data_IF_069966796303
#
_entry.id   IF_069966796303
#
_cell.length_a   1.000
_cell.length_b   1.000
_cell.length_c   1.000
_cell.angle_alpha   90.00
_cell.angle_beta   90.00
_cell.angle_gamma   90.00
#
_symmetry.space_group_name_H-M   'P 1'
#
loop_
_entity.id
_entity.type
_entity.pdbx_description
1 polymer ?
#
# COMPACT_ATOMS: atom_id res chain seq x y z
N UNK A 1 9.03 -5.54 15.71
CA UNK A 1 10.49 -4.73 16.39
C UNK A 1 10.28 -3.93 17.63
N UNK A 2 11.15 -3.77 18.50
CA UNK A 2 10.81 -3.08 19.08
C UNK A 2 11.05 -1.78 19.62
N UNK A 3 9.70 -0.60 19.63
CA UNK A 3 10.31 0.83 19.76
C UNK A 3 10.41 1.23 21.39
N UNK A 4 11.67 1.34 21.51
CA UNK A 4 12.19 2.21 22.87
C UNK A 4 10.58 2.90 23.57
N UNK A 5 10.78 2.17 24.65
CA UNK A 5 9.63 3.25 25.48
C UNK A 5 7.91 2.74 24.72
N UNK A 6 7.80 2.38 23.64
CA UNK A 6 6.81 1.69 23.80
C UNK A 6 6.25 0.56 24.44
N UNK A 7 5.16 0.92 25.09
CA UNK A 7 4.19 -0.37 25.62
C UNK A 7 3.43 -1.45 24.93
N UNK A 8 3.58 -1.20 23.79
CA UNK A 8 2.08 -1.61 22.59
C UNK A 8 2.67 -1.50 21.37
N UNK A 9 3.54 -2.18 20.47
CA UNK A 9 3.81 -1.86 19.13
C UNK A 9 3.00 -2.80 18.08
N UNK A 10 2.08 -2.47 17.10
CA UNK A 10 1.88 -2.95 15.88
C UNK A 10 1.88 -2.02 15.04
N UNK A 11 3.01 -2.72 14.19
CA UNK A 11 3.65 -2.43 13.04
C UNK A 11 4.20 -4.22 12.19
N UNK A 12 3.63 -4.13 10.95
CA UNK A 12 3.93 -4.92 9.99
C UNK A 12 5.40 -4.50 9.46
N UNK A 13 5.87 -3.40 9.13
CA UNK A 13 6.85 -3.16 8.26
C UNK A 13 8.40 -3.73 8.96
N UNK A 14 8.15 -3.96 10.12
CA UNK A 14 9.59 -5.21 11.29
C UNK A 14 9.56 -6.02 10.95
N UNK A 15 8.03 -6.90 10.75
CA UNK A 15 7.81 -8.64 10.89
C UNK A 15 8.14 -8.89 9.32
N UNK A 16 7.74 -7.92 8.03
CA UNK A 16 7.38 -8.05 6.97
C UNK A 16 6.04 -9.21 6.65
N UNK A 17 5.78 -9.41 7.51
CA UNK A 17 3.96 -9.78 7.92
C UNK A 17 3.24 -9.18 7.40
N UNK A 18 1.92 -9.15 6.99
CA UNK A 18 0.92 -8.43 7.44
C UNK A 18 0.01 -8.27 8.80
N UNK A 19 0.25 -7.63 9.11
CA UNK A 19 -0.54 -7.02 10.43
C UNK A 19 -2.18 -7.23 10.09
N UNK A 20 -2.55 -8.39 10.35
CA UNK A 20 -4.13 -8.54 9.59
C UNK A 20 -4.76 -7.70 11.25
N UNK A 21 -6.10 -6.78 11.22
CA UNK A 21 -6.38 -6.32 12.26
C UNK A 21 -6.85 -7.70 13.15
N UNK A 22 -7.22 -8.41 12.78
CA UNK A 22 -7.59 -9.46 13.63
C UNK A 22 -6.63 -9.65 14.36
N UNK A 23 -5.04 -9.54 14.38
CA UNK A 23 -3.99 -9.64 15.88
C UNK A 23 -4.33 -8.37 16.37
N UNK A 24 -5.01 -7.42 16.23
CA UNK A 24 -5.07 -6.32 17.40
C UNK A 24 -5.66 -7.26 18.74
N UNK A 25 -5.45 -6.46 20.15
CA UNK A 25 -5.85 -6.95 20.81
C UNK A 25 -7.45 -6.78 20.85
N UNK A 26 -8.17 -7.82 21.58
CA UNK A 26 -9.56 -7.58 21.82
C UNK A 26 -9.96 -6.38 22.95
N UNK A 27 -8.81 -6.15 24.26
CA UNK A 27 -9.06 -5.18 24.79
C UNK A 27 -7.47 -4.32 24.49
N UNK A 28 -7.57 -3.22 24.53
CA UNK A 28 -6.29 -2.26 24.64
C UNK A 28 -7.03 -1.11 25.92
N UNK A 29 -5.99 -1.02 27.08
CA UNK A 29 -5.97 0.18 28.28
C UNK A 29 -4.74 0.81 27.29
N UNK A 30 -4.82 2.02 27.68
CA UNK A 30 -4.16 3.29 26.88
C UNK A 30 -4.02 4.24 28.15
N UNK A 31 -4.18 3.55 29.58
CA UNK A 31 -3.72 3.93 31.37
C UNK A 31 -2.42 3.99 31.04
N UNK A 32 -1.53 5.43 31.75
CA UNK A 32 -0.65 5.29 31.67
C UNK A 32 0.47 5.38 30.48
N UNK A 33 -0.33 5.84 29.68
CA UNK A 33 0.95 6.10 28.02
C UNK A 33 0.55 7.39 27.81
N UNK A 34 1.74 8.27 27.09
CA UNK A 34 1.58 9.69 26.70
C UNK A 34 1.15 9.95 25.62
N UNK A 35 1.05 8.68 24.85
CA UNK A 35 0.67 8.95 23.18
C UNK A 35 0.53 7.72 22.85
N UNK A 36 -0.25 8.33 21.36
CA UNK A 36 -0.09 7.26 20.29
C UNK A 36 0.87 7.50 19.03
N UNK A 37 1.43 6.64 18.56
CA UNK A 37 2.38 6.97 17.22
C UNK A 37 2.43 6.65 16.59
N UNK A 38 2.97 6.71 15.26
CA UNK A 38 3.09 5.74 13.66
C UNK A 38 4.51 6.46 13.11
N UNK A 39 4.70 5.70 12.66
CA UNK A 39 6.15 5.46 11.41
C UNK A 39 5.77 6.63 10.53
N UNK A 40 4.80 5.57 10.25
CA UNK A 40 3.89 5.83 8.79
C UNK A 40 2.55 6.31 8.50
N UNK A 41 2.20 7.60 8.48
CA UNK A 41 0.62 7.76 8.46
C UNK A 41 -0.14 7.13 7.28
N UNK A 42 -0.68 6.29 7.36
CA UNK A 42 -1.13 5.45 6.40
C UNK A 42 -3.05 5.48 7.06
N UNK A 43 -3.79 4.15 6.57
CA UNK A 43 -5.19 4.11 6.26
C UNK A 43 -4.78 3.11 7.38
N UNK A 44 -3.60 2.02 7.53
CA UNK A 44 -3.96 1.09 8.88
C UNK A 44 -3.64 1.89 9.81
N UNK A 45 -2.52 2.12 9.99
CA UNK A 45 -2.03 2.98 11.46
C UNK A 45 -3.54 4.10 11.94
N UNK A 46 -4.31 4.33 10.90
CA UNK A 46 -5.61 5.31 11.28
C UNK A 46 -6.06 4.60 11.77
N UNK A 47 -6.46 3.00 11.32
CA UNK A 47 -7.58 2.37 12.02
C UNK A 47 -7.22 1.54 13.18
N UNK A 48 -5.68 1.62 12.96
CA UNK A 48 -5.36 0.69 14.11
C UNK A 48 -5.10 1.70 15.60
N UNK A 49 -5.10 2.93 15.39
CA UNK A 49 -4.82 4.24 16.45
C UNK A 49 -6.33 4.31 16.88
N UNK A 50 -7.51 4.10 15.87
CA UNK A 50 -8.66 4.65 16.46
C UNK A 50 -9.12 3.25 17.34
N UNK A 51 -9.23 2.01 17.09
CA UNK A 51 -9.08 0.91 17.53
C UNK A 51 -8.64 0.70 18.77
N UNK A 52 -7.22 1.18 19.15
CA UNK A 52 -6.82 0.99 20.40
C UNK A 52 -7.48 2.45 21.65
N UNK A 53 -7.66 3.40 20.91
CA UNK A 53 -8.44 5.18 21.32
C UNK A 53 -10.09 4.21 21.57
N UNK A 54 -10.65 3.67 21.29
CA UNK A 54 -11.69 2.57 21.56
C UNK A 54 -11.86 1.67 22.39
N UNK A 55 -10.67 0.90 22.88
CA UNK A 55 -10.48 -0.27 23.93
C UNK A 55 -10.21 -1.49 23.21
N UNK A 56 -9.95 -1.17 21.64
CA UNK A 56 -9.59 -2.56 21.36
C UNK A 56 -10.68 -3.09 20.44
N UNK A 57 -10.50 -3.73 19.70
CA UNK A 57 -11.79 -4.51 18.57
C UNK A 57 -13.15 -4.85 20.10
N UNK A 58 -13.24 -5.33 20.69
CA UNK A 58 -14.23 -5.61 21.93
C UNK A 58 -15.45 -4.37 21.63
N UNK A 59 -14.72 -3.47 21.70
CA UNK A 59 -15.28 -1.83 21.27
C UNK A 59 -16.90 -1.47 20.01
N UNK A 60 -15.88 -2.45 19.36
CA UNK A 60 -16.87 -2.14 17.71
C UNK A 60 -17.66 -3.52 17.43
N UNK A 61 -18.29 -2.94 16.82
CA UNK A 61 -19.73 -3.88 16.09
C UNK A 61 -18.80 -4.69 15.02
N UNK A 62 -19.46 -6.30 14.83
CA UNK A 62 -18.83 -6.87 14.06
C UNK A 62 -18.93 -6.54 12.71
N UNK A 63 -19.80 -6.09 11.88
CA UNK A 63 -20.07 -5.53 10.71
C UNK A 63 -18.23 -4.27 10.33
N UNK A 64 -18.77 -3.72 11.49
CA UNK A 64 -17.55 -2.46 11.24
C UNK A 64 -16.25 -3.13 11.58
N UNK A 65 -16.07 -4.04 12.00
CA UNK A 65 -14.63 -4.51 12.39
C UNK A 65 -14.28 -5.16 10.47
N UNK A 66 -15.51 -6.01 9.92
CA UNK A 66 -15.43 -6.08 8.71
C UNK A 66 -15.04 -4.84 7.71
N UNK A 67 -15.55 -4.25 7.74
CA UNK A 67 -15.07 -2.95 7.06
C UNK A 67 -13.50 -2.16 6.96
N UNK A 68 -13.04 -1.80 8.62
CA UNK A 68 -11.83 -1.67 8.89
C UNK A 68 -11.17 -2.66 8.50
N UNK A 69 -11.20 -3.96 8.80
CA UNK A 69 -10.54 -4.87 7.91
C UNK A 69 -10.22 -4.73 6.45
N UNK A 70 -11.25 -4.42 5.70
CA UNK A 70 -11.19 -4.19 4.66
C UNK A 70 -10.83 -2.63 4.43
N UNK A 71 -10.57 -1.82 4.93
CA UNK A 71 -10.09 -0.75 4.93
C UNK A 71 -8.49 -1.01 4.74
N UNK A 72 -8.22 -1.35 6.20
CA UNK A 72 -6.42 -1.68 6.19
C UNK A 72 -5.93 -2.49 4.78
N UNK A 73 -6.74 -3.86 5.33
CA UNK A 73 -6.24 -4.81 3.63
C UNK A 73 -6.06 -4.29 2.07
N UNK A 74 -7.11 -2.95 1.72
CA UNK A 74 -6.92 -2.19 0.75
C UNK A 74 -5.79 -1.50 0.67
N UNK A 75 -4.92 -0.98 1.81
CA UNK A 75 -3.39 0.26 2.04
C UNK A 75 -2.34 -0.77 1.80
N UNK A 76 -2.71 -2.16 1.99
CA UNK A 76 -1.53 -3.34 2.08
C UNK A 76 -1.17 -4.17 0.85
N UNK A 77 -2.71 -4.26 0.34
CA UNK A 77 -2.85 -5.23 -1.24
C UNK A 77 -3.35 -5.11 -1.88
N UNK A 78 -4.27 -3.72 -2.38
CA UNK A 78 -4.62 -3.27 -2.89
C UNK A 78 -5.98 -4.18 -3.41
N UNK A 79 -6.59 -4.54 -2.29
CA UNK A 79 -7.71 -5.19 -2.54
C UNK A 79 -8.54 -5.72 -1.22
N UNK A 80 -10.15 -5.90 -1.29
CA UNK A 80 -10.73 -6.34 0.03
C UNK A 80 -10.12 -7.45 0.59
N UNK A 81 -10.50 -7.49 2.13
CA UNK A 81 -9.75 -8.23 3.01
C UNK A 81 -10.58 -9.91 2.79
N UNK A 82 -9.81 -11.07 2.71
CA UNK A 82 -10.64 -12.49 3.03
C UNK A 82 -11.96 -12.22 3.69
N UNK A 83 -13.13 -12.60 3.07
CA UNK A 83 -14.64 -12.98 4.18
C UNK A 83 -15.26 -11.83 4.40
N UNK A 84 -15.07 -10.61 3.58
CA UNK A 84 -16.16 -9.77 3.73
C UNK A 84 -16.97 -9.63 3.08
N UNK A 85 -17.79 -9.67 3.33
CA UNK A 85 -18.74 -8.63 1.95
C UNK A 85 -19.24 -7.76 0.71
N UNK A 86 -19.04 -7.72 -0.36
CA UNK A 86 -19.33 -6.87 -1.13
C UNK A 86 -18.95 -5.52 -0.87
N UNK A 87 -20.44 -5.29 -0.26
CA UNK A 87 -20.98 -4.22 0.66
C UNK A 87 -19.90 -3.47 1.78
N UNK A 88 -19.49 -4.89 2.05
CA UNK A 88 -18.46 -4.05 3.15
C UNK A 88 -17.17 -3.45 3.03
N UNK A 89 -16.91 -4.62 2.07
CA UNK A 89 -15.24 -3.90 0.98
C UNK A 89 -15.54 -2.97 -0.10
N UNK A 90 -16.87 -2.77 -0.37
CA UNK A 90 -17.18 -1.28 -0.92
C UNK A 90 -16.71 -0.19 0.21
N UNK A 91 -17.57 -0.02 1.12
CA UNK A 91 -16.97 0.55 2.31
C UNK A 91 -15.70 0.62 2.96
N UNK A 92 -15.24 -0.45 3.46
CA UNK A 92 -13.68 -0.64 3.53
C UNK A 92 -12.79 -0.01 2.46
N UNK A 93 -12.85 0.10 1.31
CA UNK A 93 -12.54 0.93 0.56
C UNK A 93 -12.26 2.31 -0.17
N UNK A 94 -13.68 3.06 0.41
CA UNK A 94 -14.38 4.05 0.42
C UNK A 94 -13.33 4.53 1.89
N UNK A 95 -13.50 4.20 2.84
CA UNK A 95 -12.61 4.37 3.95
C UNK A 95 -11.61 4.79 3.64
N UNK A 96 -10.60 3.70 2.55
CA UNK A 96 -9.08 3.52 2.68
C UNK A 96 -8.75 5.00 1.72
N UNK A 97 -9.90 5.23 0.50
CA UNK A 97 -9.48 6.31 -0.38
C UNK A 97 -9.85 7.90 0.59
N UNK A 98 -10.85 7.79 1.38
CA UNK A 98 -10.74 8.88 2.12
C UNK A 98 -9.54 9.19 3.06
N UNK A 99 -9.26 8.22 3.90
CA UNK A 99 -7.36 8.68 4.00
C UNK A 99 -6.48 8.81 3.56
N UNK A 100 -6.32 8.12 2.43
CA UNK A 100 -5.04 8.03 1.46
C UNK A 100 -4.98 9.35 0.88
N UNK A 101 -6.12 10.11 0.69
CA UNK A 101 -6.63 11.42 -0.47
C UNK A 101 -6.29 12.19 0.48
N UNK A 102 -6.82 12.39 1.95
CA UNK A 102 -6.78 13.41 2.96
C UNK A 102 -4.82 13.47 3.10
N UNK A 103 -4.55 12.19 3.77
CA UNK A 103 -3.18 11.98 3.86
C UNK A 103 -1.61 12.88 2.44
N UNK A 104 -2.53 12.84 1.01
CA UNK A 104 -1.77 13.06 0.25
C UNK A 104 -1.73 14.49 -0.32
N UNK A 105 -3.12 15.29 0.17
CA UNK A 105 -3.52 16.96 0.29
C UNK A 105 -2.83 17.27 0.74
N UNK A 106 -1.62 17.20 1.91
CA UNK A 106 -1.18 17.91 2.97
C UNK A 106 0.32 17.66 2.72
N UNK A 107 0.87 18.56 3.13
CA UNK A 107 2.41 18.75 3.12
C UNK A 107 3.35 17.98 4.18
N UNK A 108 4.13 17.19 4.41
CA UNK A 108 4.69 16.29 4.82
C UNK A 108 5.10 16.78 6.27
N UNK A 109 5.10 17.91 6.51
CA UNK A 109 5.00 18.36 7.61
C UNK A 109 4.09 19.09 8.64
N UNK A 110 2.93 18.42 7.98
CA UNK A 110 2.10 18.35 8.47
C UNK A 110 0.80 16.95 8.82
N UNK A 111 1.83 16.85 8.04
CA UNK A 111 0.76 14.74 8.01
C UNK A 111 0.80 14.47 9.71
N UNK A 112 1.30 14.44 10.74
CA UNK A 112 0.88 14.15 11.79
C UNK A 112 -0.48 14.49 12.47
N UNK A 113 -0.73 16.32 11.91
CA UNK A 113 -1.78 16.83 12.06
C UNK A 113 -3.09 16.15 11.35
N UNK A 114 -2.53 16.12 10.18
CA UNK A 114 -3.69 14.86 9.20
C UNK A 114 -4.24 13.90 10.02
N UNK A 115 -3.05 12.98 10.07
CA UNK A 115 -3.26 11.56 11.01
C UNK A 115 -4.28 11.66 11.85
N UNK A 116 -3.55 12.74 12.87
CA UNK A 116 -4.61 12.79 14.40
C UNK A 116 -5.84 13.37 14.27
N UNK A 117 -6.17 14.48 12.95
CA UNK A 117 -7.28 14.73 12.63
C UNK A 117 -8.47 13.19 11.98
N UNK A 118 -7.87 12.32 11.04
CA UNK A 118 -8.72 11.33 10.51
C UNK A 118 -8.77 10.01 11.40
N UNK A 119 -8.01 10.06 12.73
CA UNK A 119 -8.28 9.01 13.88
C UNK A 119 -9.43 9.94 14.58
N UNK A 120 -9.40 11.18 14.93
CA UNK A 120 -10.21 11.61 15.57
C UNK A 120 -11.93 11.27 14.88
N UNK A 121 -11.54 11.71 13.59
CA UNK A 121 -13.29 11.61 12.41
C UNK A 121 -13.55 10.15 12.79
N UNK A 122 -12.58 9.30 12.86
CA UNK A 122 -12.98 7.63 12.85
C UNK A 122 -13.18 7.29 14.07
N UNK A 123 -12.66 7.74 15.31
CA UNK A 123 -13.28 7.78 16.34
C UNK A 123 -15.23 8.02 16.76
N UNK A 124 -14.52 9.40 16.40
CA UNK A 124 -15.98 9.97 16.61
C UNK A 124 -17.60 9.27 15.60
N UNK A 125 -17.12 8.80 14.59
CA UNK A 125 -18.02 7.88 13.78
C UNK A 125 -18.30 6.57 14.25
N UNK A 126 -17.50 5.94 14.74
CA UNK A 126 -17.45 4.48 15.29
C UNK A 126 -18.08 4.35 16.52
N UNK A 127 -18.34 6.03 17.42
CA UNK A 127 -18.69 6.14 18.78
C UNK A 127 -20.21 6.35 18.62
N UNK A 128 -20.28 7.17 17.80
CA UNK A 128 -21.95 7.77 17.31
C UNK A 128 -22.88 6.71 17.06
N UNK A 129 -22.13 5.57 16.41
CA UNK A 129 -23.17 5.25 15.49
C UNK A 129 -23.04 5.20 14.04
N UNK A 130 -22.79 6.22 13.29
CA UNK A 130 -22.74 6.65 12.13
C UNK A 130 -22.32 6.20 11.15
N UNK A 131 -22.05 6.70 9.89
CA UNK A 131 -21.86 6.24 9.00
C UNK A 131 -20.43 6.47 8.53
N UNK A 132 -19.27 5.79 8.67
CA UNK A 132 -17.93 5.70 8.56
C UNK A 132 -17.14 6.44 7.32
N UNK A 133 -16.36 7.71 7.50
CA UNK A 133 -16.39 8.45 6.97
C UNK A 133 -15.49 7.31 5.45
N UNK A 134 -16.14 8.09 4.17
CA UNK A 134 -16.29 7.25 2.60
C UNK A 134 -15.82 8.15 1.92
N UNK A 135 -15.19 7.91 0.98
CA UNK A 135 -15.07 8.64 -0.57
C UNK A 135 -15.49 7.59 -1.95
N UNK A 136 -16.29 7.83 -2.49
CA UNK A 136 -16.24 7.14 -3.55
C UNK A 136 -15.16 7.02 -4.62
N UNK A 137 -14.43 5.66 -4.77
CA UNK A 137 -13.63 5.62 -5.65
C UNK A 137 -13.59 6.91 -7.12
N UNK A 138 -12.76 7.49 -6.74
CA UNK A 138 -12.63 8.46 -7.97
C UNK A 138 -13.50 7.68 -9.18
N UNK A 139 -13.82 7.88 -10.09
CA UNK A 139 -14.65 7.18 -11.38
C UNK A 139 -13.64 8.02 -12.42
N UNK A 140 -12.30 7.98 -11.77
CA UNK A 140 -11.30 8.42 -12.44
C UNK A 140 -11.26 7.78 -13.91
N UNK A 141 -11.67 8.43 -15.27
CA UNK A 141 -11.71 7.34 -16.56
C UNK A 141 -9.73 7.16 -16.88
N UNK A 142 -9.73 6.11 -16.50
CA UNK A 142 -8.33 4.87 -16.35
C UNK A 142 -9.00 5.19 -17.91
N UNK A 143 -7.87 5.36 -18.67
CA UNK A 143 -7.90 5.56 -20.21
C UNK A 143 -7.48 3.85 -20.51
N UNK A 144 -7.98 3.44 -21.56
CA UNK A 144 -8.03 1.87 -21.93
C UNK A 144 -6.05 1.64 -22.33
N UNK A 145 -5.48 1.42 -21.67
CA UNK A 145 -4.36 1.70 -21.89
C UNK A 145 -3.61 0.13 -22.65
N UNK A 146 -4.72 -0.94 -23.08
CA UNK A 146 -4.62 -2.02 -23.93
C UNK A 146 -4.78 -1.25 -25.59
N UNK A 147 -5.70 -0.64 -25.59
CA UNK A 147 -5.84 0.59 -27.04
C UNK A 147 -5.22 1.18 -26.99
N UNK A 148 -4.21 1.68 -26.07
CA UNK A 148 -3.28 2.82 -26.15
C UNK A 148 -1.63 2.46 -26.97
N UNK A 149 -1.52 0.89 -26.43
CA UNK A 149 -0.86 0.56 -26.85
C UNK A 149 0.40 0.21 -25.63
N UNK A 150 0.09 0.58 -24.28
CA UNK A 150 0.98 0.76 -23.05
C UNK A 150 0.65 -0.69 -22.31
N UNK A 151 -0.19 -1.84 -22.66
CA UNK A 151 0.37 -3.19 -22.13
C UNK A 151 0.83 -3.86 -23.19
N UNK A 152 1.72 -4.47 -22.66
CA UNK A 152 2.63 -5.95 -23.77
C UNK A 152 2.58 -6.75 -22.15
N UNK A 153 2.05 -8.17 -22.76
CA UNK A 153 2.52 -9.49 -22.25
C UNK A 153 3.15 -10.05 -22.47
N UNK A 154 4.05 -10.23 -21.53
CA UNK A 154 5.32 -11.28 -21.68
C UNK A 154 5.16 -13.20 -20.52
N UNK A 155 4.56 -13.83 -21.22
CA UNK A 155 3.79 -14.85 -20.43
C UNK A 155 2.80 -14.19 -19.21
N UNK A 156 3.49 -14.81 -18.20
CA UNK A 156 3.03 -14.88 -16.35
C UNK A 156 3.09 -12.97 -16.36
N UNK A 157 3.63 -12.44 -16.95
CA UNK A 157 3.80 -11.18 -16.50
C UNK A 157 3.27 -9.91 -17.88
N UNK A 158 2.62 -8.78 -16.84
CA UNK A 158 2.68 -7.60 -17.90
C UNK A 158 3.39 -6.73 -17.64
N UNK A 159 4.08 -5.58 -18.37
CA UNK A 159 4.13 -4.77 -18.89
C UNK A 159 3.37 -3.36 -19.12
N UNK A 160 2.95 -2.73 -17.62
CA UNK A 160 2.08 -1.31 -17.95
C UNK A 160 2.88 -0.45 -18.09
N UNK A 161 3.20 0.49 -19.16
CA UNK A 161 3.69 1.39 -19.37
C UNK A 161 2.77 2.89 -18.89
N UNK A 162 2.98 3.62 -17.63
CA UNK A 162 2.29 4.80 -17.63
C UNK A 162 3.28 5.98 -17.91
N UNK A 163 4.67 5.46 -18.30
CA UNK A 163 5.20 7.38 -18.77
C UNK A 163 4.42 8.11 -19.69
N UNK A 164 4.76 9.32 -19.37
CA UNK A 164 3.87 10.53 -20.39
C UNK A 164 2.74 10.82 -20.52
N UNK A 165 1.56 9.87 -19.69
CA UNK A 165 0.37 9.88 -19.40
C UNK A 165 0.18 11.46 -18.90
N UNK A 166 0.78 11.58 -17.84
CA UNK A 166 0.75 13.10 -17.09
C UNK A 166 -0.41 13.11 -16.13
N UNK A 167 -1.22 12.09 -15.85
CA UNK A 167 -2.17 11.89 -14.71
C UNK A 167 -1.65 10.47 -13.93
N UNK A 168 -1.95 10.63 -12.55
CA UNK A 168 -1.81 9.21 -11.58
C UNK A 168 -3.41 8.71 -12.39
N UNK A 169 -2.84 7.18 -12.62
CA UNK A 169 -3.25 6.09 -12.48
C UNK A 169 -3.31 5.32 -11.30
N UNK A 170 -4.46 4.73 -11.34
CA UNK A 170 -4.95 3.34 -10.36
C UNK A 170 -4.22 2.45 -10.49
N UNK A 171 -3.68 1.23 -9.99
CA UNK A 171 -2.67 0.78 -10.27
C UNK A 171 -3.81 -0.85 -10.41
N UNK A 172 -4.76 -0.58 -9.77
CA UNK A 172 -5.69 -1.94 -9.61
C UNK A 172 -6.67 -1.33 -10.97
N UNK A 173 -7.25 -0.45 -11.34
CA UNK A 173 -7.72 -0.15 -12.67
C UNK A 173 -6.23 -0.73 -13.56
N UNK A 174 -5.64 -0.30 -13.63
CA UNK A 174 -4.34 -0.89 -15.08
C UNK A 174 -4.49 -2.27 -15.03
N UNK A 175 -4.27 -2.83 -13.52
CA UNK A 175 -4.31 -4.71 -13.41
C UNK A 175 -5.62 -4.94 -13.96
N UNK A 176 -6.73 -4.85 -13.50
CA UNK A 176 -8.23 -5.09 -14.73
C UNK A 176 -7.94 -5.19 -16.03
N UNK A 177 -6.81 -4.86 -16.99
CA UNK A 177 -6.87 -4.25 -18.34
C UNK A 177 -6.08 -5.39 -18.66
N UNK A 178 -5.58 -6.50 -17.73
CA UNK A 178 -5.06 -7.51 -18.88
C UNK A 178 -4.76 -8.89 -18.10
N UNK A 179 -4.81 -9.90 -18.38
CA UNK A 179 -4.88 -11.71 -17.70
C UNK A 179 -3.34 -11.96 -16.86
N UNK A 180 -2.40 -11.21 -17.27
CA UNK A 180 -1.20 -11.79 -16.60
C UNK A 180 -1.15 -11.83 -14.74
N UNK A 181 -1.14 -12.95 -14.04
CA UNK A 181 -0.98 -12.78 -12.65
C UNK A 181 0.14 -12.05 -11.94
N UNK A 182 1.22 -11.23 -12.88
CA UNK A 182 2.41 -10.10 -12.47
C UNK A 182 1.98 -9.08 -12.74
N UNK A 183 2.28 -8.01 -12.74
CA UNK A 183 2.21 -6.60 -13.43
C UNK A 183 3.83 -6.12 -12.82
N UNK A 184 4.27 -5.12 -14.18
CA UNK A 184 5.61 -4.44 -13.89
C UNK A 184 4.70 -2.98 -14.25
N UNK A 185 4.27 -2.41 -13.28
CA UNK A 185 4.49 -1.15 -13.65
C UNK A 185 5.63 -0.01 -13.81
N UNK A 186 5.37 0.86 -15.29
CA UNK A 186 6.33 1.68 -15.11
C UNK A 186 5.99 3.02 -15.25
N UNK A 187 6.87 4.36 -14.28
CA UNK A 187 5.82 5.59 -14.59
C UNK A 187 7.43 6.40 -14.55
N UNK A 188 7.04 7.64 -14.63
CA UNK A 188 8.45 8.78 -14.79
C UNK A 188 8.17 8.85 -13.01
N UNK A 189 9.76 9.04 -12.78
CA UNK A 189 10.04 9.63 -11.50
C UNK A 189 10.15 10.90 -11.47
N UNK A 190 9.69 11.49 -10.60
CA UNK A 190 9.50 13.11 -9.90
C UNK A 190 11.06 13.55 -9.64
N UNK A 191 11.88 12.93 -9.78
CA UNK A 191 13.26 13.11 -9.55
C UNK A 191 14.07 12.69 -10.89
N UNK A 192 13.77 12.46 -11.72
CA UNK A 192 14.03 11.34 -12.90
C UNK A 192 14.20 10.39 -12.91
N UNK A 193 14.45 9.70 -13.96
CA UNK A 193 14.67 8.07 -14.45
C UNK A 193 13.40 7.67 -14.08
N UNK A 194 13.29 6.29 -13.80
CA UNK A 194 12.20 5.44 -13.93
C UNK A 194 11.64 4.54 -12.28
N UNK A 195 10.27 4.69 -12.41
CA UNK A 195 9.80 4.11 -10.90
C UNK A 195 9.12 3.25 -11.52
N UNK A 196 9.18 2.31 -10.76
CA UNK A 196 8.99 1.14 -11.17
C UNK A 196 7.55 0.41 -9.74
N UNK A 197 6.57 -0.50 -9.92
CA UNK A 197 5.50 -1.16 -8.74
C UNK A 197 5.48 -2.28 -9.55
N UNK A 198 5.98 -3.55 -9.04
CA UNK A 198 6.01 -4.51 -8.93
C UNK A 198 4.51 -5.72 -8.07
N UNK A 199 3.78 -6.23 -8.80
CA UNK A 199 2.77 -6.56 -8.22
C UNK A 199 2.06 -7.73 -8.34
N UNK A 200 1.15 -8.25 -7.96
CA UNK A 200 0.42 -9.61 -8.20
C UNK A 200 -1.03 -8.79 -8.55
N UNK A 201 -1.37 -9.69 -9.36
CA UNK A 201 -2.81 -8.97 -10.63
C UNK A 201 -3.81 -9.83 -9.77
N UNK A 202 -4.18 -9.13 -8.86
CA UNK A 202 -5.66 -9.25 -7.51
C UNK A 202 -6.70 -9.73 -8.29
N UNK A 203 -6.77 -9.13 -9.66
CA UNK A 203 -7.69 -9.65 -10.61
C UNK A 203 -7.55 -10.80 -11.04
N UNK A 204 -6.62 -11.96 -10.94
CA UNK A 204 -6.46 -13.30 -11.28
C UNK A 204 -5.68 -14.41 -10.49
N UNK A 205 -6.81 -15.44 -10.77
CA UNK A 205 -6.73 -16.94 -9.80
C UNK A 205 -5.14 -17.28 -10.01
N UNK A 206 -4.73 -18.03 -9.23
CA UNK A 206 -3.38 -18.83 -9.14
C UNK A 206 -2.53 -17.60 -9.29
N UNK A 207 -2.54 -16.32 -9.08
CA UNK A 207 -1.55 -15.76 -8.55
C UNK A 207 -0.16 -16.28 -7.55
N UNK A 208 1.11 -15.76 -7.74
CA UNK A 208 2.12 -16.09 -6.78
C UNK A 208 1.40 -15.53 -5.74
N UNK A 209 1.95 -16.20 -4.07
CA UNK A 209 1.95 -15.21 -3.39
C UNK A 209 2.77 -14.82 -2.71
N UNK A 210 3.82 -15.00 -3.36
CA UNK A 210 5.62 -14.34 -2.59
C UNK A 210 6.20 -14.01 -4.06
N UNK A 211 6.69 -12.63 -4.21
CA UNK A 211 7.16 -12.20 -5.35
C UNK A 211 9.04 -12.06 -4.53
N UNK A 212 9.36 -12.30 -3.52
CA UNK A 212 10.49 -12.13 -2.63
C UNK A 212 12.02 -12.76 -3.02
N UNK A 213 11.87 -13.56 -3.94
CA UNK A 213 12.69 -13.81 -5.50
C UNK A 213 13.10 -13.24 -6.44
N UNK A 214 11.64 -12.76 -7.04
CA UNK A 214 11.53 -11.57 -7.89
C UNK A 214 12.39 -9.81 -7.28
N UNK A 215 12.37 -9.87 -6.15
CA UNK A 215 12.67 -8.74 -5.36
C UNK A 215 14.09 -8.46 -5.32
N UNK A 216 14.52 -9.70 -5.04
CA UNK A 216 15.80 -10.05 -4.44
C UNK A 216 17.03 -9.79 -5.61
N UNK A 217 16.35 -10.69 -7.03
CA UNK A 217 16.74 -10.16 -8.15
C UNK A 217 17.30 -9.06 -8.71
N UNK A 218 15.98 -8.45 -8.94
CA UNK A 218 15.99 -7.25 -9.19
C UNK A 218 16.85 -5.93 -8.51
N UNK A 219 16.90 -6.08 -6.74
CA UNK A 219 17.85 -5.23 -6.17
C UNK A 219 19.07 -5.82 -6.32
N UNK A 220 19.26 -7.20 -6.90
CA UNK A 220 21.17 -7.37 -7.18
C UNK A 220 21.40 -6.48 -8.49
N UNK A 221 20.53 -6.62 -9.28
CA UNK A 221 20.59 -6.00 -10.52
C UNK A 221 20.71 -4.53 -10.35
N UNK A 222 20.28 -4.18 -9.88
CA UNK A 222 19.91 -2.52 -9.64
C UNK A 222 21.77 -2.00 -8.98
N UNK A 223 21.85 -2.92 -8.17
CA UNK A 223 22.83 -2.74 -7.19
C UNK A 223 24.69 -2.73 -8.02
N UNK A 224 24.31 -3.79 -9.15
CA UNK A 224 25.55 -4.21 -10.01
C UNK A 224 25.58 -2.54 -11.38
N UNK A 225 24.38 -2.05 -11.26
CA UNK A 225 24.48 -0.48 -11.34
C UNK A 225 25.27 0.40 -11.08
N UNK A 226 25.61 0.45 -9.94
CA UNK A 226 26.82 1.29 -9.26
C UNK A 226 26.06 1.55 -8.00
N UNK A 227 26.80 2.08 -7.22
CA UNK A 227 25.90 2.77 -6.07
C UNK A 227 24.73 4.05 -6.34
N UNK A 228 23.61 4.15 -5.57
CA UNK A 228 23.26 5.23 -5.74
C UNK A 228 23.11 6.12 -5.78
N UNK A 229 22.46 6.92 -6.29
CA UNK A 229 23.07 8.47 -5.60
C UNK A 229 22.31 9.56 -4.58
N UNK A 230 22.98 9.01 -3.58
CA UNK A 230 22.67 9.42 -2.65
C UNK A 230 22.37 10.91 -2.59
N UNK A 231 21.57 11.29 -2.23
CA UNK A 231 21.12 12.53 -1.58
C UNK A 231 21.32 12.53 0.09
N UNK A 232 21.69 13.41 0.35
CA UNK A 232 22.26 13.52 1.81
C UNK A 232 20.52 13.46 2.68
N UNK A 233 19.51 14.02 2.09
CA UNK A 233 18.34 14.07 2.88
C UNK A 233 17.43 12.45 2.59
N UNK A 234 17.54 11.72 2.45
CA UNK A 234 17.10 9.97 2.35
C UNK A 234 17.16 8.63 3.41
N UNK A 235 16.11 9.15 4.07
CA UNK A 235 16.05 8.29 5.05
C UNK A 235 16.73 6.79 5.00
N UNK A 236 16.94 6.26 6.32
CA UNK A 236 17.75 4.63 5.86
C UNK A 236 16.30 3.69 5.63
N UNK A 237 16.79 3.31 4.48
CA UNK A 237 15.84 2.08 3.95
C UNK A 237 14.99 2.20 2.59
N UNK A 238 15.33 3.58 2.04
CA UNK A 238 14.42 4.40 0.95
C UNK A 238 15.77 3.96 -0.04
N UNK A 239 16.05 3.72 -0.33
CA UNK A 239 17.65 3.65 -1.31
C UNK A 239 17.40 2.37 -1.97
N UNK A 240 16.21 1.49 -1.57
CA UNK A 240 16.43 -0.23 -2.19
C UNK A 240 15.54 -0.16 -2.76
N UNK A 241 15.71 -1.11 -3.74
CA UNK A 241 13.89 -1.75 -4.18
C UNK A 241 13.81 -2.25 -2.39
N UNK A 242 12.04 -2.30 -2.62
CA UNK A 242 11.61 -2.87 -1.06
C UNK A 242 10.17 -2.86 -1.55
N UNK A 243 9.22 -3.26 0.02
CA UNK A 243 7.85 -3.72 -0.28
C UNK A 243 7.96 -4.98 0.13
N UNK A 244 6.44 -5.47 0.17
CA UNK A 244 6.19 -6.77 0.70
C UNK A 244 6.07 -7.54 -0.74
N UNK A 245 5.56 -9.05 0.26
CA UNK A 245 5.50 -10.41 -0.62
C UNK A 245 5.03 -10.18 -1.55
N UNK A 246 3.63 -9.33 -2.29
CA UNK A 246 2.68 -9.41 -3.08
C UNK A 246 2.95 -8.19 -3.93
N UNK A 247 3.59 -7.04 -3.76
CA UNK A 247 4.04 -5.98 -4.06
C UNK A 247 4.80 -5.06 -3.59
N UNK A 248 6.13 -4.48 -4.68
CA UNK A 248 7.28 -3.64 -4.32
C UNK A 248 7.69 -2.37 -5.15
N UNK A 249 8.48 -1.70 -4.95
CA UNK A 249 8.68 -0.87 -5.42
C UNK A 249 10.34 -0.81 -5.98
N UNK A 250 10.15 0.15 -6.95
CA UNK A 250 11.95 1.03 -7.11
C UNK A 250 12.39 1.88 -6.24
N UNK A 251 13.27 2.41 -5.81
CA UNK A 251 13.56 3.01 -4.68
C UNK A 251 13.07 4.46 -4.96
N UNK A 252 12.57 4.95 -3.53
CA UNK A 252 11.62 6.55 -3.98
C UNK A 252 12.23 7.59 -4.05
N UNK A 253 13.73 7.35 -3.35
CA UNK A 253 14.98 8.66 -3.41
C UNK A 253 15.22 9.03 -4.77
N UNK A 254 15.32 7.94 -5.79
CA UNK A 254 15.56 7.84 -7.49
C UNK A 254 14.85 7.41 -8.04
N UNK A 255 15.05 7.40 -9.26
CA UNK A 255 14.46 6.34 -10.41
C UNK A 255 15.00 5.27 -10.47
N UNK A 256 14.99 3.91 -10.85
CA UNK A 256 15.71 2.92 -11.35
C UNK A 256 16.04 2.87 -12.43
N UNK A 257 17.28 2.38 -12.54
CA UNK A 257 18.22 2.68 -13.96
C UNK A 257 18.11 1.37 -14.74
N UNK A 258 17.49 0.25 -13.99
CA UNK A 258 17.14 -0.93 -15.10
C UNK A 258 16.24 -0.25 -16.06
N UNK A 259 16.26 -1.22 -17.42
CA UNK A 259 15.16 -1.27 -18.48
C UNK A 259 14.27 -1.75 -18.51
N UNK A 260 13.24 -1.15 -18.43
CA UNK A 260 11.62 -1.69 -18.51
C UNK A 260 11.66 -3.54 -18.63
N UNK A 261 12.20 -3.74 -19.99
CA UNK A 261 12.37 -4.94 -20.44
C UNK A 261 13.52 -5.98 -19.71
N UNK A 262 14.08 -5.70 -19.22
CA UNK A 262 15.50 -6.36 -17.69
C UNK A 262 14.63 -6.70 -16.59
N UNK A 263 13.86 -5.55 -15.88
CA UNK A 263 12.96 -5.86 -14.88
C UNK A 263 12.12 -6.53 -15.29
N UNK A 264 11.76 -6.89 -16.31
CA UNK A 264 10.05 -7.67 -16.62
C UNK A 264 10.87 -9.06 -16.64
N UNK A 265 11.89 -9.17 -17.48
CA UNK A 265 13.12 -10.40 -17.87
C UNK A 265 13.92 -11.28 -16.05
N UNK A 266 13.90 -10.05 -14.96
CA UNK A 266 14.32 -10.82 -13.81
C UNK A 266 12.98 -11.30 -12.76
N UNK A 267 11.49 -10.21 -13.21
CA UNK A 267 10.86 -11.23 -12.53
C UNK A 267 10.18 -12.06 -13.59
N UNK A 268 10.44 -12.83 -14.77
CA UNK A 268 9.62 -13.80 -15.00
C UNK A 268 10.84 -14.85 -14.86
N UNK A 269 11.87 -14.41 -14.42
CA UNK A 269 13.09 -15.81 -14.13
C UNK A 269 12.76 -16.01 -13.12
N UNK A 270 12.37 -15.47 -12.05
CA UNK A 270 11.52 -16.04 -10.47
C UNK A 270 10.80 -16.34 -10.16
N UNK A 271 9.72 -16.26 -11.17
CA UNK A 271 8.06 -17.18 -11.55
C UNK A 271 8.57 -18.34 -11.88
N UNK A 272 9.77 -19.09 -12.77
CA UNK A 272 9.93 -20.07 -13.49
C UNK A 272 9.59 -20.13 -14.63
#
# INVERSE_FOLDING_TARGET
GTVPGAAIVWDHHVTGEPVSLDAMPARVSLDGLDGLGTTLADTDAIVGAAIAILGGLDAIDPGRRAILRSASWWCDHLRGAPGVSAEEDRLGRGLHEHCAQHLASVERSESSRAFAQLVRELVAALRAGEALPHRDAKTDATPDLRALGRITEHGPVALVDLRGLGMPIDPLRAYAQHRCPVAVTVADHSKGGTRYTVGVNPHVEGTPSDLSIALGRIAGAEHAHGPPCLRASAGPGTENWGGRATVFGSPWNYGSRLAPDEVVALVRAALG
#
